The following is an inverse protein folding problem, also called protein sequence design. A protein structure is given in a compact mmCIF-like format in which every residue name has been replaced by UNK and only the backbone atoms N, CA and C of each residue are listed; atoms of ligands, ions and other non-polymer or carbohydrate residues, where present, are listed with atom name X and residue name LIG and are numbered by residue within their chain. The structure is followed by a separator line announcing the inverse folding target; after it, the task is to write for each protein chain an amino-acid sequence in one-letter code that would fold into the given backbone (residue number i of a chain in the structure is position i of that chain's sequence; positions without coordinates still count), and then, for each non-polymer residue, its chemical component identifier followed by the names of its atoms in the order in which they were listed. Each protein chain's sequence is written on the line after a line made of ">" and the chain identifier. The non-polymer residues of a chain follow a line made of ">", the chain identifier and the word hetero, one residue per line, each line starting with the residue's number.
data_IF_498437392557
#
_entry.id   IF_498437392557
#
_cell.length_a   1.000
_cell.length_b   1.000
_cell.length_c   1.000
_cell.angle_alpha   90.00
_cell.angle_beta   90.00
_cell.angle_gamma   90.00
#
_symmetry.space_group_name_H-M   'P 1'
#
loop_
_entity.id
_entity.type
_entity.pdbx_description
1 polymer ?
#
# COMPACT_ATOMS: atom_id res chain seq x y z
N UNK A 1 17.32 5.82 -13.29
CA UNK A 1 17.92 6.59 -12.09
C UNK A 1 17.24 7.51 -11.63
N UNK A 2 15.94 8.54 -12.23
CA UNK A 2 15.59 9.73 -11.74
C UNK A 2 14.13 9.05 -10.18
N UNK A 3 13.57 7.66 -11.02
CA UNK A 3 12.68 7.38 -9.37
C UNK A 3 13.54 6.67 -8.09
N UNK A 4 14.64 6.87 -8.04
CA UNK A 4 15.71 6.11 -7.16
C UNK A 4 15.72 7.43 -5.66
N UNK A 5 15.72 8.69 -6.55
CA UNK A 5 16.01 9.75 -5.45
C UNK A 5 15.17 10.28 -4.51
N UNK A 6 15.13 10.77 -3.04
CA UNK A 6 14.79 11.81 -2.81
C UNK A 6 13.99 12.76 -2.98
N UNK A 7 14.68 13.06 -4.36
CA UNK A 7 14.24 14.30 -4.99
C UNK A 7 13.22 14.10 -5.99
N UNK A 8 12.77 12.83 -6.00
CA UNK A 8 11.50 12.82 -6.94
C UNK A 8 10.34 13.23 -6.36
N UNK A 9 9.39 14.56 -7.10
CA UNK A 9 8.54 15.38 -6.62
C UNK A 9 7.66 14.83 -5.77
N UNK A 10 7.25 12.98 -6.22
CA UNK A 10 6.06 12.25 -5.81
C UNK A 10 6.47 11.77 -4.46
N UNK A 11 7.79 11.18 -4.73
CA UNK A 11 8.68 10.46 -2.80
C UNK A 11 8.29 12.14 -1.74
N UNK A 12 8.57 13.43 -2.20
CA UNK A 12 8.89 14.69 -1.92
C UNK A 12 7.24 14.48 -0.92
N UNK A 13 6.19 14.43 -1.72
CA UNK A 13 4.97 14.88 -1.68
C UNK A 13 4.25 13.48 -0.76
N UNK A 14 4.78 12.35 -0.69
CA UNK A 14 4.67 11.12 0.07
C UNK A 14 4.97 12.07 1.66
N UNK A 15 6.33 11.92 1.79
CA UNK A 15 7.13 12.37 2.70
C UNK A 15 6.45 13.69 3.50
N UNK A 16 5.71 14.45 2.81
CA UNK A 16 5.55 15.83 3.72
C UNK A 16 4.07 15.28 4.27
N UNK A 17 2.77 14.65 2.96
CA UNK A 17 1.73 14.42 3.24
C UNK A 17 1.06 13.50 4.23
N UNK A 18 2.32 12.40 4.32
CA UNK A 18 1.83 10.81 5.00
C UNK A 18 3.16 10.34 5.18
N UNK A 19 4.13 11.14 6.48
CA UNK A 19 5.55 10.84 7.01
C UNK A 19 5.05 9.46 7.59
N UNK A 20 4.34 8.86 7.97
CA UNK A 20 4.31 7.51 8.40
C UNK A 20 4.63 6.37 7.36
N UNK A 21 3.69 7.04 6.52
CA UNK A 21 3.57 5.82 4.95
C UNK A 21 4.86 5.92 4.36
N UNK A 22 5.66 6.93 4.21
CA UNK A 22 7.23 7.35 3.84
C UNK A 22 8.12 6.88 4.64
N UNK A 23 7.79 6.68 5.72
CA UNK A 23 9.13 5.86 6.44
C UNK A 23 8.83 4.22 6.54
N UNK A 24 7.63 3.70 6.40
CA UNK A 24 7.30 2.35 6.19
C UNK A 24 7.67 2.00 5.00
N UNK A 25 7.63 3.16 3.95
CA UNK A 25 7.82 2.45 2.69
C UNK A 25 9.15 2.46 2.35
N UNK A 26 10.04 3.45 3.18
CA UNK A 26 11.63 3.62 2.85
C UNK A 26 11.99 2.02 3.65
N UNK A 27 11.70 1.62 4.89
CA UNK A 27 12.10 0.01 5.56
C UNK A 27 11.76 -0.94 4.77
N UNK A 28 10.70 -1.15 4.21
CA UNK A 28 9.88 -1.96 3.49
C UNK A 28 10.59 -2.03 1.95
N UNK A 29 11.34 -0.76 1.55
CA UNK A 29 12.00 -0.94 0.32
C UNK A 29 13.58 -1.59 -0.09
N UNK A 30 14.38 -1.31 1.91
CA UNK A 30 15.59 -1.98 2.02
C UNK A 30 15.21 -3.64 2.49
N UNK A 31 13.93 -4.02 2.89
CA UNK A 31 14.29 -5.42 3.23
C UNK A 31 13.41 -6.06 1.80
N UNK A 32 12.46 -5.72 0.69
CA UNK A 32 12.48 -5.91 -0.53
C UNK A 32 13.76 -6.23 -1.69
N UNK A 33 14.56 -4.98 -1.59
CA UNK A 33 16.06 -5.18 -1.98
C UNK A 33 17.21 -6.40 -1.98
N UNK A 34 16.92 -6.23 -0.24
CA UNK A 34 17.44 -7.79 -0.15
C UNK A 34 17.27 -8.63 -0.42
N UNK A 35 15.87 -9.05 -0.26
CA UNK A 35 14.84 -9.99 -0.49
C UNK A 35 15.37 -10.56 -1.83
N UNK A 36 14.97 -9.65 -2.90
CA UNK A 36 15.22 -9.92 -4.31
C UNK A 36 16.15 -9.93 -4.59
N UNK A 37 17.97 -9.44 -4.20
CA UNK A 37 19.35 -10.10 -4.41
C UNK A 37 19.15 -11.18 -4.02
N UNK A 38 18.79 -11.81 -2.96
CA UNK A 38 18.98 -13.17 -2.54
C UNK A 38 18.02 -14.76 -3.08
N UNK A 39 17.25 -13.91 -3.95
CA UNK A 39 16.57 -15.03 -4.85
C UNK A 39 16.74 -14.47 -6.06
N UNK A 40 16.97 -13.61 -6.62
CA UNK A 40 17.96 -14.34 -8.07
C UNK A 40 16.15 -12.66 -8.97
N UNK A 41 16.00 -11.80 -8.43
CA UNK A 41 14.93 -11.03 -8.67
C UNK A 41 15.67 -9.77 -8.84
N UNK A 42 14.66 -8.30 -9.81
CA UNK A 42 15.56 -7.45 -9.70
C UNK A 42 14.98 -6.73 -8.25
N UNK A 43 16.50 -5.96 -7.81
CA UNK A 43 16.25 -5.39 -6.51
C UNK A 43 16.05 -4.08 -6.38
N UNK A 44 16.16 -3.07 -7.81
CA UNK A 44 16.27 -1.79 -8.19
C UNK A 44 14.07 -1.93 -8.35
N UNK A 45 14.27 -3.03 -9.01
CA UNK A 45 12.20 -2.76 -9.12
C UNK A 45 11.82 -3.32 -7.83
N UNK A 46 12.12 -4.16 -7.34
CA UNK A 46 11.43 -4.17 -5.98
C UNK A 46 11.81 -2.55 -4.87
N UNK A 47 12.67 -2.38 -4.92
CA UNK A 47 12.73 -0.95 -3.97
C UNK A 47 12.54 -0.43 -4.14
N UNK A 48 12.14 0.38 -5.60
CA UNK A 48 11.12 1.39 -6.18
C UNK A 48 9.65 1.07 -6.05
N UNK A 49 9.34 -0.50 -6.32
CA UNK A 49 8.15 -0.55 -6.02
C UNK A 49 7.88 -0.24 -4.45
N UNK A 50 8.68 -0.76 -3.54
CA UNK A 50 8.35 -0.33 -2.35
C UNK A 50 8.04 1.21 -2.10
N UNK A 51 8.46 1.99 -2.62
CA UNK A 51 8.90 3.69 -2.04
C UNK A 51 7.46 4.25 -2.81
N UNK A 52 6.75 3.29 -3.59
CA UNK A 52 5.31 3.93 -4.11
C UNK A 52 4.34 2.60 -3.78
N UNK A 53 4.41 2.11 -3.23
CA UNK A 53 3.67 0.91 -3.30
C UNK A 53 2.33 1.26 -2.45
N UNK A 54 2.45 2.11 -1.34
CA UNK A 54 1.26 2.93 -1.13
C UNK A 54 1.03 4.79 -1.18
N UNK A 55 1.13 4.87 -2.46
CA UNK A 55 1.49 6.22 -2.66
C UNK A 55 0.07 6.90 -2.83
N UNK A 56 -0.96 6.00 -3.18
CA UNK A 56 -1.85 6.68 -2.76
C UNK A 56 -3.06 6.61 -1.60
N UNK A 57 -1.99 6.63 -0.32
CA UNK A 57 -2.37 6.47 0.45
C UNK A 57 -2.37 8.61 0.93
N UNK A 58 -1.70 9.61 0.45
CA UNK A 58 -1.50 10.93 0.24
C UNK A 58 -2.79 11.88 0.14
N UNK A 59 -3.90 10.83 -0.49
CA UNK A 59 -5.67 11.13 -0.75
C UNK A 59 -6.05 11.31 0.33
N UNK A 60 -6.14 10.54 1.69
CA UNK A 60 -6.60 10.21 2.99
C UNK A 60 -5.46 10.10 4.05
N UNK A 61 -4.98 10.77 4.08
CA UNK A 61 -3.61 9.96 4.98
C UNK A 61 -3.59 9.61 6.77
N UNK A 62 -4.63 10.42 7.38
CA UNK A 62 -5.26 10.41 8.40
C UNK A 62 -5.88 8.70 8.71
N UNK A 63 -6.36 8.14 7.72
CA UNK A 63 -7.19 7.00 7.46
C UNK A 63 -6.13 6.00 7.62
N UNK A 64 -4.96 5.87 7.65
CA UNK A 64 -3.83 4.70 7.91
C UNK A 64 -3.33 4.81 9.26
N UNK A 65 -3.24 4.10 10.05
CA UNK A 65 -2.41 4.20 11.67
C UNK A 65 -0.83 4.49 11.45
N UNK A 66 -0.56 4.43 11.15
CA UNK A 66 1.14 4.97 10.38
C UNK A 66 0.83 6.65 10.76
N UNK A 67 0.38 7.37 9.87
CA UNK A 67 -0.60 8.42 10.09
C UNK A 67 -1.34 9.41 11.44
N UNK A 68 -1.53 8.05 12.45
CA UNK A 68 -2.30 8.98 13.06
C UNK A 68 -2.03 9.33 14.32
N UNK A 69 -0.45 9.33 14.94
CA UNK A 69 0.26 9.81 15.98
C UNK A 69 -0.37 11.02 16.93
N UNK A 70 -1.32 11.72 16.78
CA UNK A 70 -2.02 12.69 17.10
C UNK A 70 -3.42 12.88 17.91
N UNK A 71 -3.84 11.95 16.59
CA UNK A 71 -5.54 12.12 16.54
C UNK A 71 -6.58 11.24 16.51
N UNK A 72 -5.92 9.99 17.14
CA UNK A 72 -6.53 8.90 17.87
C UNK A 72 -7.21 7.98 16.23
N UNK A 73 -7.42 6.85 16.40
CA UNK A 73 -8.18 5.82 15.40
C UNK A 73 -9.07 6.48 15.11
N UNK A 74 -9.33 7.12 13.25
CA UNK A 74 -10.45 7.60 12.81
C UNK A 74 -11.38 6.41 12.51
N UNK A 75 -11.01 4.89 12.26
CA UNK A 75 -11.94 3.72 12.19
C UNK A 75 -12.94 3.33 13.36
N UNK A 76 -12.47 4.06 14.49
CA UNK A 76 -13.46 3.76 15.58
C UNK A 76 -14.70 4.49 15.02
N UNK A 77 -14.81 5.41 14.36
CA UNK A 77 -16.19 6.46 14.27
C UNK A 77 -16.58 6.30 12.52
N UNK A 78 -16.23 4.98 12.52
CA UNK A 78 -16.94 4.36 10.94
C UNK A 78 -16.95 2.93 11.03
N UNK A 79 -18.47 2.44 10.53
CA UNK A 79 -18.57 0.84 9.91
C UNK A 79 -17.21 0.45 9.65
N UNK A 80 -17.32 -1.22 9.63
CA UNK A 80 -16.43 -1.60 9.16
C UNK A 80 -16.45 -1.95 7.91
N UNK A 81 -17.16 -1.72 7.02
CA UNK A 81 -17.21 -1.55 5.53
C UNK A 81 -17.38 -0.45 4.96
N UNK A 82 -17.26 0.91 5.43
CA UNK A 82 -16.71 2.03 5.28
C UNK A 82 -15.14 2.00 5.35
N UNK A 83 -14.67 1.62 6.51
CA UNK A 83 -12.98 1.34 6.50
C UNK A 83 -12.53 0.56 5.19
N UNK A 84 -13.39 -0.93 4.93
CA UNK A 84 -12.36 -1.55 4.10
C UNK A 84 -12.61 -0.58 2.81
N UNK A 85 -13.88 0.06 2.33
CA UNK A 85 -13.43 0.79 1.25
C UNK A 85 -12.59 1.56 1.05
N UNK A 86 -12.44 2.66 1.95
CA UNK A 86 -11.55 3.84 2.44
C UNK A 86 -10.19 3.52 1.96
N UNK A 87 -10.06 1.98 2.58
CA UNK A 87 -8.49 1.37 2.51
C UNK A 87 -8.24 0.44 1.35
N UNK A 88 -9.20 0.32 0.28
CA UNK A 88 -9.14 -0.69 -1.22
C UNK A 88 -8.83 0.50 -2.03
N UNK A 89 -9.59 2.06 -1.56
CA UNK A 89 -9.64 3.34 -2.29
C UNK A 89 -7.50 3.43 -2.84
N UNK A 90 -7.04 3.57 -1.75
CA UNK A 90 -5.48 3.22 -1.90
C UNK A 90 -4.70 3.03 -3.02
N UNK A 91 -4.83 1.45 -3.23
CA UNK A 91 -4.68 0.85 -4.39
C UNK A 91 -4.80 1.67 -6.23
N UNK A 92 -6.14 1.68 -5.62
CA UNK A 92 -6.27 2.58 -7.16
C UNK A 92 -6.75 3.71 -7.30
N UNK A 93 -6.25 4.89 -6.14
CA UNK A 93 -5.55 6.29 -5.87
C UNK A 93 -4.08 6.20 -5.98
N UNK A 94 -3.19 5.11 -5.76
CA UNK A 94 -1.76 5.32 -6.26
C UNK A 94 -1.90 5.06 -7.71
N UNK A 95 -2.61 3.94 -8.24
CA UNK A 95 -2.46 3.55 -9.74
C UNK A 95 -2.48 4.50 -10.72
N UNK A 96 -3.84 5.31 -10.23
CA UNK A 96 -4.07 6.32 -11.32
C UNK A 96 -3.25 7.85 -10.92
N UNK A 97 -2.62 8.38 -9.62
CA UNK A 97 -1.61 9.32 -9.29
C UNK A 97 -0.66 8.73 -10.24
N UNK A 98 0.61 7.31 -9.77
CA UNK A 98 1.15 7.28 -10.70
C UNK A 98 0.76 6.99 -12.59
N UNK A 99 -0.03 7.08 -12.70
CA UNK A 99 -0.13 7.12 -14.45
C UNK A 99 -0.25 8.76 -14.46
N UNK A 100 -0.76 9.77 -13.67
CA UNK A 100 -0.59 11.34 -14.02
C UNK A 100 0.79 11.35 -13.89
N UNK A 101 2.04 11.27 -12.94
CA UNK A 101 3.38 11.46 -13.23
C UNK A 101 3.82 10.36 -14.02
N UNK A 102 3.08 9.88 -15.33
CA UNK A 102 4.17 9.04 -15.94
C UNK A 102 4.84 7.95 -15.69
N UNK A 103 4.68 6.80 -14.57
CA UNK A 103 5.53 6.16 -13.85
C UNK A 103 5.71 5.06 -14.96
N UNK A 104 6.70 3.99 -14.92
CA UNK A 104 6.55 2.99 -15.80
C UNK A 104 5.85 1.77 -15.13
N UNK A 105 5.02 1.08 -16.69
CA UNK A 105 4.11 0.29 -15.98
C UNK A 105 4.48 -0.98 -14.98
N UNK A 106 5.67 -1.08 -14.55
CA UNK A 106 5.88 -2.21 -13.64
C UNK A 106 5.95 -1.68 -12.20
N UNK A 107 5.93 -0.37 -12.15
CA UNK A 107 5.73 0.11 -10.41
C UNK A 107 4.24 0.39 -10.20
N UNK A 108 3.56 0.62 -11.56
CA UNK A 108 1.84 0.88 -11.21
C UNK A 108 1.64 -0.64 -11.35
N UNK A 109 1.44 -1.53 -11.86
CA UNK A 109 1.46 -3.00 -11.33
C UNK A 109 2.03 -3.53 -10.03
N UNK A 110 3.11 -2.84 -9.73
CA UNK A 110 3.59 -3.49 -8.11
C UNK A 110 2.34 -2.67 -7.06
N UNK A 111 2.47 -1.78 -7.65
CA UNK A 111 1.34 -0.89 -6.75
C UNK A 111 -0.25 -1.34 -6.69
N UNK A 112 -0.31 -1.75 -8.11
CA UNK A 112 -1.86 -2.58 -8.37
C UNK A 112 -2.09 -3.79 -7.66
N UNK A 113 -0.91 -4.43 -7.14
CA UNK A 113 -0.87 -6.18 -6.65
C UNK A 113 0.02 -6.13 -5.44
N UNK A 114 0.46 -5.18 -4.41
CA UNK A 114 1.11 -5.83 -3.09
C UNK A 114 0.13 -6.12 -2.25
N UNK A 115 -1.32 -5.62 -2.02
CA UNK A 115 -2.27 -6.25 -1.28
C UNK A 115 -2.60 -7.65 -2.05
N UNK A 116 -2.23 -7.88 -3.38
CA UNK A 116 -3.10 -8.52 -3.63
C UNK A 116 -4.56 -9.19 -3.43
N UNK A 117 -5.06 -10.27 -3.29
CA UNK A 117 -6.18 -10.40 -2.85
C UNK A 117 -6.23 -11.03 -0.83
N UNK A 118 -5.44 -10.13 -0.26
CA UNK A 118 -5.49 -10.37 1.22
C UNK A 118 -6.89 -10.09 1.85
N UNK A 119 -7.34 -10.53 2.80
CA UNK A 119 -8.06 -10.08 3.94
C UNK A 119 -8.15 -8.86 4.77
N UNK A 120 -9.12 -7.81 5.34
CA UNK A 120 -8.44 -7.10 6.21
C UNK A 120 -9.13 -7.50 7.48
N UNK A 121 -8.99 -8.75 8.23
CA UNK A 121 -9.15 -9.66 9.06
C UNK A 121 -10.03 -8.56 9.67
N UNK A 122 -9.00 -7.51 10.31
CA UNK A 122 -9.63 -6.88 11.64
C UNK A 122 -11.00 -6.13 11.12
N UNK A 123 -11.23 -5.74 10.52
CA UNK A 123 -12.62 -5.12 10.06
C UNK A 123 -13.51 -6.27 9.55
N UNK A 124 -13.08 -7.30 9.20
CA UNK A 124 -14.21 -8.30 9.31
C UNK A 124 -14.50 -8.95 10.37
N UNK A 125 -13.98 -9.21 11.03
CA UNK A 125 -14.11 -9.80 12.58
C UNK A 125 -15.30 -8.40 13.13
N UNK A 126 -14.44 -7.44 13.09
CA UNK A 126 -15.63 -6.27 13.82
C UNK A 126 -16.86 -6.32 13.31
N UNK A 127 -16.95 -6.75 12.14
CA UNK A 127 -18.41 -6.72 11.19
C UNK A 127 -19.20 -7.45 11.72
N UNK A 128 -18.40 -9.27 12.25
CA UNK A 128 -18.79 -9.92 12.98
C UNK A 128 -19.68 -10.22 13.88
N UNK A 129 -19.03 -9.12 15.08
CA UNK A 129 -18.85 -8.46 16.30
C UNK A 129 -20.26 -7.78 16.61
N UNK A 130 -20.26 -7.15 15.46
CA UNK A 130 -22.04 -6.48 14.96
C UNK A 130 -22.32 -6.93 15.17
N UNK A 131 -22.80 -8.46 14.27
CA UNK A 131 -23.47 -8.88 13.73
C UNK A 131 -24.06 -8.62 12.74
N UNK A 132 -23.29 -8.39 11.59
CA UNK A 132 -23.67 -8.00 10.28
C UNK A 132 -23.44 -8.96 9.54
N UNK A 133 -24.85 -9.52 8.67
CA UNK A 133 -24.63 -10.41 7.45
C UNK A 133 -23.48 -10.49 6.08
N UNK A 134 -22.16 -10.31 7.00
CA UNK A 134 -21.45 -10.41 5.82
C UNK A 134 -20.21 -11.55 5.43
N UNK A 135 -19.57 -11.47 4.48
CA UNK A 135 -18.53 -12.45 3.90
C UNK A 135 -17.30 -12.26 3.81
N UNK A 136 -16.38 -13.18 4.10
CA UNK A 136 -14.97 -12.93 3.79
C UNK A 136 -14.50 -11.83 2.65
N UNK A 137 -15.10 -12.07 1.73
CA UNK A 137 -14.51 -11.71 0.20
C UNK A 137 -15.46 -10.20 0.09
N UNK A 138 -16.47 -9.88 1.06
CA UNK A 138 -16.64 -8.46 1.38
C UNK A 138 -15.26 -7.61 2.08
N UNK A 139 -14.50 -7.69 2.52
CA UNK A 139 -13.37 -7.34 3.15
C UNK A 139 -11.77 -7.62 2.16
N UNK A 140 -11.86 -8.46 1.24
CA UNK A 140 -10.98 -8.77 0.52
C UNK A 140 -10.24 -7.48 -0.48
N UNK A 141 -9.28 -7.41 -0.74
CA UNK A 141 -8.32 -6.63 -1.77
C UNK A 141 -9.15 -7.27 -3.19
N UNK A 142 -9.50 -6.13 -4.08
CA UNK A 142 -9.75 -6.53 -5.65
C UNK A 142 -8.68 -7.16 -6.11
N UNK A 143 -7.31 -7.06 -5.64
CA UNK A 143 -6.33 -7.59 -6.77
C UNK A 143 -5.79 -7.13 -7.57
N UNK A 144 -5.12 -7.80 -8.69
CA UNK A 144 -5.14 -9.11 -8.66
C UNK A 144 -4.11 -9.04 -7.89
N UNK A 145 -3.20 -10.86 -7.70
CA UNK A 145 -2.19 -11.21 -6.84
C UNK A 145 -1.08 -10.80 -7.53
N UNK A 146 0.24 -11.25 -6.49
CA UNK A 146 1.41 -10.81 -7.55
C UNK A 146 1.75 -11.77 -8.56
N UNK A 147 2.14 -11.12 -9.92
CA UNK A 147 2.28 -12.04 -11.13
C UNK A 147 4.05 -11.81 -11.44
N UNK A 148 4.51 -11.19 -10.85
CA UNK A 148 5.97 -11.62 -10.60
C UNK A 148 6.55 -11.55 -9.49
N UNK A 149 7.70 -12.28 -9.60
CA UNK A 149 8.40 -11.83 -8.04
C UNK A 149 8.81 -10.87 -7.44
N UNK A 150 9.22 -9.39 -8.23
CA UNK A 150 9.21 -8.49 -7.09
C UNK A 150 7.85 -8.26 -6.83
N UNK A 151 6.69 -8.29 -7.57
CA UNK A 151 5.48 -7.68 -7.18
C UNK A 151 4.97 -8.56 -5.62
N UNK A 152 5.47 -9.78 -5.47
CA UNK A 152 5.62 -10.80 -4.49
C UNK A 152 6.54 -10.31 -3.53
N UNK A 153 7.65 -9.78 -3.44
CA UNK A 153 8.74 -9.62 -2.73
C UNK A 153 7.72 -8.40 -1.98
N UNK A 154 7.43 -7.07 -2.72
CA UNK A 154 6.79 -5.97 -2.18
C UNK A 154 6.01 -6.42 -1.22
N UNK A 155 4.63 -7.20 -1.58
CA UNK A 155 3.66 -7.67 -1.03
C UNK A 155 4.30 -8.12 0.45
N UNK A 156 5.11 -9.05 0.46
CA UNK A 156 5.97 -9.56 1.63
C UNK A 156 6.64 -9.03 2.46
N UNK A 157 7.36 -7.97 1.83
CA UNK A 157 7.93 -6.64 2.44
C UNK A 157 7.11 -5.62 3.15
N UNK A 158 5.65 -5.43 2.84
CA UNK A 158 4.65 -4.67 3.26
C UNK A 158 4.04 -4.88 4.82
N UNK A 159 4.21 -6.52 4.74
CA UNK A 159 3.37 -7.07 5.59
C UNK A 159 3.58 -7.29 7.07
#
# INVERSE_FOLDING_TARGET
>A
MELMTPNNPLLKRLMMSAPGTYNHSIVAANLAEAAAEAVGANPVLARVGCYFHDIGKIRRPHFFVENQADIGNIHENLSPTTSSDILNAHVTDGVELLKQYHFPTAIREIVQQHQGTTVKRYFFRQALEQGLDVREDDFRYPGPRPRTKEAAIVMIADT
#
